data_IF_837858677617
#
_entry.id   IF_837858677617
#
_cell.length_a   1.000
_cell.length_b   1.000
_cell.length_c   1.000
_cell.angle_alpha   90.00
_cell.angle_beta   90.00
_cell.angle_gamma   90.00
#
_symmetry.space_group_name_H-M   'P 1'
#
loop_
_entity.id
_entity.type
_entity.pdbx_description
1 polymer ?
#
# COMPACT_ATOMS: atom_id res chain seq x y z
N UNK A 1 0.04 -8.37 -4.76
CA UNK A 1 0.02 -10.20 -5.47
C UNK A 1 -1.23 -10.27 -4.06
N UNK A 2 -2.11 -10.74 -3.81
CA UNK A 2 -2.58 -11.54 -2.65
C UNK A 2 -1.31 -12.93 -2.90
N UNK A 3 -0.95 -12.80 -1.79
CA UNK A 3 0.09 -14.08 -1.79
C UNK A 3 -0.58 -15.41 -1.50
N UNK A 4 -0.94 -16.41 -2.38
CA UNK A 4 -1.45 -17.58 -2.20
C UNK A 4 -1.19 -18.63 -1.31
N UNK A 5 -0.24 -17.75 -0.23
CA UNK A 5 0.30 -18.33 1.14
C UNK A 5 -0.82 -18.65 2.35
N UNK A 6 -0.33 -19.44 3.03
CA UNK A 6 -1.24 -19.41 4.54
C UNK A 6 -1.71 -17.98 5.02
N UNK A 7 -3.15 -17.34 5.54
CA UNK A 7 -3.08 -16.50 5.86
C UNK A 7 -2.11 -15.90 6.63
N UNK A 8 -2.03 -16.64 7.80
CA UNK A 8 -1.31 -16.29 8.71
C UNK A 8 0.26 -15.93 8.19
N UNK A 9 0.88 -16.67 7.31
CA UNK A 9 2.59 -16.01 6.74
C UNK A 9 2.13 -14.82 6.01
N UNK A 10 1.19 -14.32 5.17
CA UNK A 10 0.76 -12.88 4.82
C UNK A 10 0.46 -12.06 5.82
N UNK A 11 -0.05 -12.35 6.75
CA UNK A 11 -0.28 -10.98 7.92
C UNK A 11 1.05 -11.08 8.52
N UNK A 12 1.78 -12.47 9.02
CA UNK A 12 3.58 -11.70 9.27
C UNK A 12 4.21 -10.78 8.18
N UNK A 13 4.07 -11.32 6.86
CA UNK A 13 4.69 -9.86 6.07
C UNK A 13 3.87 -8.88 6.47
N UNK A 14 2.96 -8.61 6.05
CA UNK A 14 2.89 -7.14 6.24
C UNK A 14 3.00 -6.43 7.66
N UNK A 15 2.72 -7.44 8.63
CA UNK A 15 3.26 -7.02 10.20
C UNK A 15 5.06 -6.47 9.86
N UNK A 16 5.77 -7.25 9.73
CA UNK A 16 7.20 -7.00 9.40
C UNK A 16 7.24 -6.03 8.29
N UNK A 17 6.85 -5.88 7.40
CA UNK A 17 6.93 -4.98 5.86
C UNK A 17 6.66 -3.39 6.40
N UNK A 18 5.60 -3.19 7.95
CA UNK A 18 5.00 -2.35 8.21
C UNK A 18 6.47 -1.48 8.60
N UNK A 19 7.72 -1.82 9.21
CA UNK A 19 8.49 -0.93 9.85
C UNK A 19 9.32 -0.52 8.24
N UNK A 20 9.44 -1.42 6.98
CA UNK A 20 10.62 -1.01 6.24
C UNK A 20 9.58 -0.01 5.49
N UNK A 21 8.16 -0.16 5.14
CA UNK A 21 6.90 0.99 4.77
C UNK A 21 7.43 2.24 5.49
N UNK A 22 7.33 1.99 7.09
CA UNK A 22 7.77 3.57 7.98
C UNK A 22 9.01 4.22 7.71
N UNK A 23 10.36 3.69 7.45
CA UNK A 23 11.41 4.72 7.10
C UNK A 23 11.60 4.95 5.51
N UNK A 24 10.41 4.13 4.70
CA UNK A 24 10.58 4.46 3.37
C UNK A 24 9.70 5.56 2.78
N UNK A 25 8.57 5.47 3.30
CA UNK A 25 7.34 6.40 2.91
C UNK A 25 7.99 8.09 3.21
N UNK A 26 7.70 8.75 1.91
CA UNK A 26 8.09 10.47 1.89
C UNK A 26 7.70 10.89 2.88
N UNK A 27 8.99 11.33 3.66
CA UNK A 27 8.31 12.50 4.14
C UNK A 27 8.11 13.89 4.17
N UNK A 28 8.53 14.56 2.73
CA UNK A 28 8.08 14.96 2.25
C UNK A 28 6.95 15.20 1.69
N UNK A 29 6.05 14.35 1.16
CA UNK A 29 4.64 14.33 0.81
C UNK A 29 3.62 14.08 2.06
N UNK A 30 4.65 13.65 2.89
CA UNK A 30 3.56 13.46 4.27
C UNK A 30 3.28 14.87 4.83
N UNK A 31 3.96 15.91 5.22
CA UNK A 31 4.72 16.80 5.16
C UNK A 31 3.24 18.04 4.17
N UNK A 32 3.38 17.78 3.34
CA UNK A 32 2.57 18.42 2.45
C UNK A 32 0.91 18.16 2.50
N UNK A 33 0.21 16.83 2.41
CA UNK A 33 -0.69 16.05 3.01
C UNK A 33 -0.68 16.73 4.77
N UNK A 34 -0.07 16.95 5.55
CA UNK A 34 -0.54 17.42 6.89
C UNK A 34 -1.04 18.99 6.73
N UNK A 35 -0.32 19.74 6.29
CA UNK A 35 0.19 21.26 5.54
C UNK A 35 -1.57 21.79 5.24
N UNK A 36 -2.06 20.67 4.24
CA UNK A 36 -2.88 21.36 3.45
C UNK A 36 -3.85 20.59 4.40
N UNK A 37 -4.15 20.12 5.33
CA UNK A 37 -5.46 19.60 6.10
C UNK A 37 -5.24 20.76 7.11
N UNK A 38 -4.28 20.88 7.81
CA UNK A 38 -4.26 22.09 8.81
C UNK A 38 -4.64 23.47 8.02
N UNK A 39 -4.59 23.84 6.83
CA UNK A 39 -4.89 25.12 6.24
C UNK A 39 -6.58 25.15 6.21
N UNK A 40 -6.83 23.88 5.99
CA UNK A 40 -8.40 24.13 5.80
C UNK A 40 -9.02 24.41 7.15
N UNK A 41 -8.80 25.07 8.36
CA UNK A 41 -9.62 24.93 8.96
C UNK A 41 -10.99 24.17 9.53
N UNK A 42 -11.09 23.40 9.95
CA UNK A 42 -12.14 22.50 9.59
C UNK A 42 -12.84 22.12 11.18
N UNK A 43 -14.25 22.67 11.00
CA UNK A 43 -14.77 22.74 12.40
C UNK A 43 -15.14 20.68 12.71
N UNK A 44 -15.16 19.88 11.74
CA UNK A 44 -15.70 18.60 12.08
C UNK A 44 -14.64 17.93 11.79
N UNK A 45 -14.66 16.18 12.54
CA UNK A 45 -13.12 15.82 12.55
C UNK A 45 -13.32 15.51 10.68
N UNK A 46 -11.69 15.16 10.71
CA UNK A 46 -11.41 14.96 9.35
C UNK A 46 -12.06 13.53 8.48
N UNK A 47 -12.56 13.51 7.69
CA UNK A 47 -13.13 12.07 7.28
C UNK A 47 -12.43 11.37 6.16
N UNK A 48 -11.54 10.17 6.87
CA UNK A 48 -10.63 9.79 5.93
C UNK A 48 -10.82 8.36 5.16
N UNK A 49 -11.41 7.77 4.40
CA UNK A 49 -11.06 6.65 3.49
C UNK A 49 -10.11 5.73 3.35
N UNK A 50 -9.96 4.98 3.56
CA UNK A 50 -8.65 3.88 3.57
C UNK A 50 -9.08 2.66 2.60
N UNK A 51 -8.63 2.68 1.52
CA UNK A 51 -8.24 1.24 0.42
C UNK A 51 -7.77 0.49 0.36
N UNK A 52 -8.05 -0.93 0.86
CA UNK A 52 -7.05 -2.02 1.33
C UNK A 52 -6.48 -1.90 2.29
N UNK A 53 -7.16 -1.65 3.12
CA UNK A 53 -6.06 -1.53 4.69
C UNK A 53 -5.44 -2.44 4.99
N UNK A 54 -5.55 -3.33 4.79
CA UNK A 54 -5.03 -4.86 5.31
C UNK A 54 -4.63 -4.59 6.38
N UNK A 55 -4.38 -5.08 7.38
CA UNK A 55 -3.93 -5.24 8.79
C UNK A 55 -4.10 -4.11 9.60
N UNK A 56 -4.42 -3.06 8.77
CA UNK A 56 -4.57 -1.37 9.42
C UNK A 56 -3.37 -0.24 9.71
N UNK A 57 -1.73 -0.66 8.90
CA UNK A 57 -0.68 -0.10 9.32
C UNK A 57 -0.85 1.34 8.91
N UNK A 58 -1.65 1.86 8.23
CA UNK A 58 -1.69 2.59 7.89
C UNK A 58 -2.73 3.58 8.66
N UNK A 59 -3.61 3.02 9.41
CA UNK A 59 -4.17 3.80 10.15
C UNK A 59 -3.63 4.41 11.65
N UNK A 60 -2.80 3.35 11.56
CA UNK A 60 -1.92 3.68 13.15
C UNK A 60 -0.73 4.59 12.51
N UNK A 61 -0.26 4.80 11.41
CA UNK A 61 0.69 5.73 10.95
C UNK A 61 -0.10 7.25 11.20
N UNK A 62 -1.51 7.35 11.26
CA UNK A 62 -2.20 8.42 11.36
C UNK A 62 -2.36 8.58 12.72
N UNK A 63 -2.48 7.96 13.24
CA UNK A 63 -2.41 8.21 14.73
C UNK A 63 -1.32 8.23 15.42
N UNK A 64 -0.22 7.64 15.27
CA UNK A 64 1.28 7.36 15.64
C UNK A 64 1.94 9.28 15.23
N UNK A 65 1.39 9.42 14.12
CA UNK A 65 2.06 10.65 13.17
C UNK A 65 1.16 11.72 13.68
N UNK A 66 0.09 11.49 14.07
CA UNK A 66 -0.75 12.91 15.04
C UNK A 66 -1.47 13.99 13.58
N UNK A 67 -1.73 13.20 12.46
CA UNK A 67 -2.38 13.70 11.07
C UNK A 67 -3.49 14.88 10.99
N UNK A 68 -4.33 14.77 12.35
CA UNK A 68 -5.33 15.50 13.00
C UNK A 68 -5.33 15.45 14.14
N UNK A 69 -6.14 16.13 14.94
CA UNK A 69 -6.64 15.90 16.56
C UNK A 69 -8.01 15.41 15.92
N UNK A 70 -8.51 15.31 15.22
CA UNK A 70 -9.97 14.55 15.50
C UNK A 70 -9.84 14.14 13.97
N UNK A 71 -10.60 12.62 14.00
CA UNK A 71 -10.41 11.71 13.09
C UNK A 71 -11.77 10.87 12.90
N UNK A 72 -12.11 10.90 11.55
CA UNK A 72 -13.09 9.83 11.59
C UNK A 72 -13.01 8.83 10.38
N UNK A 73 -12.55 7.54 10.70
CA UNK A 73 -11.94 6.95 9.73
C UNK A 73 -13.09 5.56 9.20
N UNK A 74 -12.87 5.51 8.19
CA UNK A 74 -13.46 3.83 7.94
C UNK A 74 -12.39 3.18 6.86
N UNK A 75 -11.71 2.33 6.98
CA UNK A 75 -10.89 1.12 6.58
C UNK A 75 -12.16 0.33 5.84
N UNK A 76 -11.65 0.30 4.82
CA UNK A 76 -11.75 -0.80 3.35
C UNK A 76 -11.06 -1.76 3.08
N UNK A 77 -11.31 -2.79 3.57
CA UNK A 77 -10.32 -4.45 3.51
C UNK A 77 -11.05 -5.23 2.57
N UNK A 78 -10.68 -5.95 1.50
CA UNK A 78 -11.22 -7.02 1.06
C UNK A 78 -10.85 -8.66 1.63
N UNK A 79 -10.13 -8.67 2.05
CA UNK A 79 -9.07 -10.22 2.73
C UNK A 79 -9.99 -9.98 3.88
N UNK A 80 -10.80 -10.93 4.45
CA UNK A 80 -11.42 -10.94 5.79
C UNK A 80 -10.82 -11.15 7.20
N UNK A 81 -9.68 -12.32 6.81
CA UNK A 81 -8.56 -12.66 7.55
C UNK A 81 -7.60 -11.05 7.75
N UNK A 82 -7.37 -10.80 7.11
CA UNK A 82 -6.49 -9.98 7.77
C UNK A 82 -7.52 -8.47 8.28
N UNK A 83 -8.89 -7.91 7.99
CA UNK A 83 -9.68 -7.76 8.85
C UNK A 83 -9.73 -7.83 10.14
N UNK A 84 -10.20 -9.28 10.41
CA UNK A 84 -10.08 -10.67 11.53
C UNK A 84 -8.81 -9.72 12.42
N UNK A 85 -8.05 -9.87 11.72
CA UNK A 85 -6.96 -9.59 12.46
C UNK A 85 -6.31 -8.12 13.35
N UNK A 86 -6.63 -6.93 12.09
CA UNK A 86 -7.09 -6.05 12.60
C UNK A 86 -7.85 -5.46 13.94
N UNK A 87 -9.06 -6.07 14.01
CA UNK A 87 -10.09 -5.94 14.62
C UNK A 87 -9.59 -6.48 15.89
N UNK A 88 -9.60 -7.33 15.41
CA UNK A 88 -8.34 -8.20 17.32
C UNK A 88 -7.47 -7.58 17.44
N UNK A 89 -6.82 -7.02 17.13
CA UNK A 89 -5.59 -5.68 17.57
C UNK A 89 -5.84 -4.49 18.26
N UNK A 90 -7.46 -3.90 17.30
CA UNK A 90 -7.57 -3.15 18.04
C UNK A 90 -8.35 -2.98 18.99
N UNK A 91 -9.37 -4.32 19.15
CA UNK A 91 -10.07 -4.34 20.12
C UNK A 91 -9.20 -4.46 21.71
N UNK A 92 -7.94 -4.92 21.42
CA UNK A 92 -7.21 -5.19 22.49
C UNK A 92 -5.98 -3.61 23.23
N UNK A 93 -6.29 -2.91 22.29
CA UNK A 93 -5.98 -1.45 22.59
C UNK A 93 -6.19 -0.61 23.97
N UNK A 94 -5.60 -0.68 25.10
CA UNK A 94 -6.57 0.09 26.60
C UNK A 94 -7.21 1.75 26.47
N UNK A 95 -6.84 2.00 25.07
CA UNK A 95 -7.27 3.58 24.95
C UNK A 95 -8.80 3.61 23.88
N UNK A 96 -9.16 2.29 23.33
CA UNK A 96 -10.26 1.83 22.26
C UNK A 96 -11.36 1.36 23.23
N UNK A 97 -12.69 2.19 23.12
CA UNK A 97 -14.04 1.30 23.30
C UNK A 97 -14.53 0.97 22.29
N UNK A 98 -14.84 -0.31 22.04
CA UNK A 98 -15.58 -0.97 21.10
C UNK A 98 -17.21 -0.57 20.97
N UNK A 99 -17.71 -0.37 20.01
CA UNK A 99 -19.10 -0.10 19.75
C UNK A 99 -19.94 -0.68 19.61
N UNK A 100 -21.04 -0.82 19.30
CA UNK A 100 -22.51 -1.65 18.54
C UNK A 100 -21.68 -1.85 17.14
N UNK A 101 -21.93 -2.72 16.16
CA UNK A 101 -21.36 -2.53 14.32
C UNK A 101 -19.76 -2.54 13.78
N UNK A 102 -18.87 -3.15 15.05
CA UNK A 102 -17.72 -2.53 14.41
C UNK A 102 -17.85 -1.02 14.38
N UNK A 103 -17.66 -0.41 15.51
CA UNK A 103 -17.25 1.11 15.30
C UNK A 103 -16.65 0.81 16.81
N UNK A 104 -15.43 1.31 16.20
CA UNK A 104 -14.41 1.87 17.48
C UNK A 104 -13.97 3.17 18.05
N UNK A 105 -13.67 3.76 18.92
CA UNK A 105 -13.26 4.87 19.45
C UNK A 105 -12.46 5.21 20.48
N UNK A 106 -11.57 5.76 20.51
CA UNK A 106 -11.14 6.46 21.14
C UNK A 106 -10.17 7.54 21.19
N UNK A 107 -9.07 7.53 22.00
CA UNK A 107 -8.05 8.77 22.33
C UNK A 107 -6.34 8.05 21.79
N UNK A 108 -5.88 8.36 21.07
CA UNK A 108 -4.87 7.66 20.85
C UNK A 108 -3.40 8.55 22.27
N UNK A 109 -2.43 7.84 22.30
CA UNK A 109 -1.32 8.45 22.96
C UNK A 109 -0.90 9.91 22.48
N UNK A 110 -0.83 9.69 20.98
CA UNK A 110 -0.61 11.12 20.34
C UNK A 110 -1.88 12.15 20.63
N UNK A 111 -2.62 12.07 21.22
CA UNK A 111 -3.51 12.97 21.41
C UNK A 111 -4.80 13.02 20.76
N UNK A 112 -4.78 12.53 19.57
CA UNK A 112 -6.03 12.11 18.46
C UNK A 112 -6.97 11.41 19.37
N UNK A 113 -8.03 11.95 18.86
CA UNK A 113 -9.42 11.86 18.77
C UNK A 113 -9.67 10.82 17.69
N UNK A 114 -10.62 10.02 17.87
CA UNK A 114 -11.04 9.08 16.69
C UNK A 114 -12.00 8.35 16.71
N UNK A 115 -13.25 7.96 15.93
CA UNK A 115 -13.68 7.34 15.65
C UNK A 115 -13.49 6.38 14.20
N UNK A 116 -13.05 4.95 14.44
CA UNK A 116 -12.75 4.02 13.27
C UNK A 116 -13.94 3.20 13.27
N UNK A 117 -14.10 2.40 11.56
CA UNK A 117 -15.19 1.97 11.17
C UNK A 117 -14.64 0.84 10.36
N UNK A 118 -13.95 -0.36 10.51
CA UNK A 118 -13.51 -1.16 9.71
C UNK A 118 -14.77 -1.80 8.79
N UNK A 119 -14.40 -1.99 7.67
CA UNK A 119 -15.59 -2.60 6.93
C UNK A 119 -14.98 -3.78 5.34
N UNK A 120 -15.60 -5.20 5.57
CA UNK A 120 -14.75 -5.76 4.80
C UNK A 120 -15.59 -6.13 3.47
N UNK A 121 -15.36 -5.03 2.29
CA UNK A 121 -15.91 -4.95 1.17
C UNK A 121 -14.78 -4.56 -0.05
N UNK A 122 -14.66 -5.12 -1.29
CA UNK A 122 -14.02 -5.23 -2.54
C UNK A 122 -14.33 -3.13 -2.71
N UNK A 123 -12.95 -3.31 -3.14
CA UNK A 123 -12.65 -1.65 -3.55
C UNK A 123 -13.74 -1.03 -4.44
N UNK A 124 -13.94 -2.41 -5.55
CA UNK A 124 -14.96 -1.54 -7.10
C UNK A 124 -16.40 -1.81 -6.24
N UNK A 125 -16.91 -2.09 -5.19
CA UNK A 125 -18.19 -2.10 -4.62
C UNK A 125 -17.95 -0.74 -4.28
N UNK A 126 -17.28 -0.29 -3.00
CA UNK A 126 -17.27 1.23 -2.40
C UNK A 126 -17.00 2.25 -3.59
N UNK A 127 -16.06 1.88 -4.59
CA UNK A 127 -16.52 3.43 -5.55
C UNK A 127 -17.36 2.73 -6.55
N UNK A 128 -18.21 2.05 -6.29
CA UNK A 128 -19.89 2.09 -6.94
C UNK A 128 -21.13 2.29 -5.93
N UNK A 129 -20.94 2.29 -5.06
CA UNK A 129 -21.65 2.96 -4.18
C UNK A 129 -22.19 4.17 -4.39
N UNK A 130 -23.19 5.04 -4.61
CA UNK A 130 -23.52 6.60 -4.84
C UNK A 130 -23.68 7.05 -3.39
N UNK A 131 -23.78 6.15 -2.22
CA UNK A 131 -24.35 6.73 -0.94
C UNK A 131 -22.88 6.94 -0.12
N UNK A 132 -21.73 7.01 -0.55
CA UNK A 132 -20.19 7.02 -0.07
C UNK A 132 -19.68 8.84 -1.31
N UNK A 133 -20.39 8.96 -2.00
CA UNK A 133 -20.00 10.15 -2.42
C UNK A 133 -19.52 11.37 -1.65
N UNK A 134 -19.05 11.83 -2.17
CA UNK A 134 -18.82 13.58 -1.84
C UNK A 134 -18.70 13.62 -0.25
N UNK A 135 -18.57 12.31 0.55
CA UNK A 135 -17.85 12.39 1.98
C UNK A 135 -16.85 12.30 2.47
N UNK A 136 -15.88 12.25 2.07
CA UNK A 136 -14.48 12.11 2.10
C UNK A 136 -13.34 13.71 1.89
N UNK A 137 -13.06 13.67 3.37
CA UNK A 137 -11.27 14.86 2.89
C UNK A 137 -10.27 14.10 2.50
N UNK A 138 -10.14 13.04 2.67
CA UNK A 138 -9.07 12.33 1.90
C UNK A 138 -9.36 10.81 1.74
N UNK A 139 -8.72 10.53 0.46
CA UNK A 139 -8.98 8.94 0.23
C UNK A 139 -7.09 8.34 0.14
N UNK A 140 -7.11 7.20 1.41
CA UNK A 140 -5.44 6.87 1.47
C UNK A 140 -6.10 5.30 0.25
N UNK A 141 -5.23 5.15 -0.10
CA UNK A 141 -4.43 3.89 -0.50
C UNK A 141 -2.90 3.65 -1.02
N UNK A 142 -2.56 2.28 0.34
CA UNK A 142 -1.36 2.25 0.26
C UNK A 142 -0.89 0.81 0.31
N UNK A 143 -0.07 0.96 -0.83
CA UNK A 143 0.30 -0.32 -1.67
C UNK A 143 -1.00 -1.24 -2.67
N UNK A 144 -1.41 0.04 -3.21
CA UNK A 144 -2.88 -0.78 -3.43
C UNK A 144 -3.05 -0.62 -5.22
N UNK A 145 -2.39 0.42 -5.68
CA UNK A 145 -2.51 1.11 -6.87
C UNK A 145 -2.15 0.21 -8.38
N UNK A 146 -1.16 -0.74 -7.41
CA UNK A 146 -0.65 -1.69 -8.55
C UNK A 146 -1.60 -2.78 -8.13
N UNK A 147 -2.42 -3.04 -7.95
CA UNK A 147 -3.26 -4.42 -7.65
C UNK A 147 -4.64 -4.20 -8.85
N UNK A 148 -5.09 -3.24 -8.73
CA UNK A 148 -5.99 -2.28 -9.24
C UNK A 148 -6.29 -1.83 -10.94
N UNK A 149 -7.34 -1.53 -11.42
CA UNK A 149 -7.20 -1.58 -12.66
C UNK A 149 -7.29 0.65 -12.35
N UNK A 150 -6.19 1.28 -12.33
CA UNK A 150 -5.79 2.94 -12.69
C UNK A 150 -6.63 3.59 -12.77
N UNK A 151 -7.37 3.72 -13.82
CA UNK A 151 -8.54 4.78 -14.46
C UNK A 151 -9.49 4.65 -13.66
N UNK A 152 -9.98 3.34 -13.51
CA UNK A 152 -11.20 3.16 -12.89
C UNK A 152 -11.19 3.44 -11.95
N UNK A 153 -10.40 3.18 -10.90
CA UNK A 153 -10.25 3.47 -9.40
C UNK A 153 -10.08 4.61 -9.13
N UNK A 154 -9.04 5.75 -9.76
CA UNK A 154 -9.06 6.67 -9.79
C UNK A 154 -10.35 7.80 -10.07
N UNK A 155 -11.22 7.52 -11.32
CA UNK A 155 -12.42 7.93 -11.36
C UNK A 155 -13.43 7.55 -9.50
N UNK A 156 -13.62 6.10 -9.45
CA UNK A 156 -14.25 6.23 -8.72
C UNK A 156 -13.94 6.52 -6.97
N UNK A 157 -12.28 7.21 -6.84
CA UNK A 157 -11.50 7.69 -5.78
C UNK A 157 -12.40 9.13 -5.95
N UNK A 158 -12.25 9.81 -7.12
CA UNK A 158 -12.62 11.19 -7.34
C UNK A 158 -14.26 11.54 -6.90
N UNK A 159 -14.87 10.62 -6.96
CA UNK A 159 -16.38 10.51 -6.73
C UNK A 159 -16.76 10.72 -4.73
N UNK A 160 -16.19 9.63 -4.72
CA UNK A 160 -15.75 9.68 -2.71
C UNK A 160 -15.26 11.18 -2.47
N UNK A 161 -14.65 11.82 -2.89
CA UNK A 161 -13.73 12.87 -2.32
C UNK A 161 -14.97 14.25 -2.07
N UNK A 162 -15.09 15.11 -1.14
CA UNK A 162 -15.51 16.35 -1.27
C UNK A 162 -14.58 17.08 -2.32
N UNK A 163 -15.52 18.20 -2.66
CA UNK A 163 -14.87 19.29 -3.26
C UNK A 163 -13.51 20.09 -2.67
N UNK A 164 -12.25 19.82 -3.05
CA UNK A 164 -11.07 20.12 -2.68
C UNK A 164 -10.33 18.67 -2.02
N UNK A 165 -11.21 17.82 -1.77
CA UNK A 165 -10.24 16.22 -0.90
C UNK A 165 -9.05 16.25 -1.47
N UNK A 166 -8.50 15.07 -0.67
CA UNK A 166 -6.98 14.86 -1.15
C UNK A 166 -6.82 13.37 -1.57
N UNK A 167 -6.02 12.89 -2.30
CA UNK A 167 -6.10 11.64 -2.55
C UNK A 167 -4.39 11.40 -2.23
N UNK A 168 -4.52 10.70 -1.15
CA UNK A 168 -3.09 10.16 -0.77
C UNK A 168 -2.36 8.82 -1.28
N UNK A 169 -1.46 8.09 -2.11
CA UNK A 169 -1.14 7.15 -2.66
C UNK A 169 0.30 7.13 -2.56
N UNK A 170 0.17 5.99 -1.81
CA UNK A 170 1.79 5.74 -1.16
C UNK A 170 2.56 4.50 -1.78
N UNK A 171 3.61 3.86 -1.61
CA UNK A 171 4.41 2.53 -2.09
C UNK A 171 3.65 2.48 -3.39
N UNK A 172 3.84 3.33 -4.22
CA UNK A 172 3.00 2.58 -5.73
C UNK A 172 4.46 2.14 -6.28
N UNK A 173 4.56 0.93 -6.64
CA UNK A 173 5.53 0.30 -7.45
C UNK A 173 6.19 0.71 -8.87
N UNK A 174 7.40 1.17 -9.33
CA UNK A 174 7.56 1.46 -10.29
C UNK A 174 8.94 0.95 -10.83
N UNK A 175 8.83 -0.31 -10.81
CA UNK A 175 9.70 -1.62 -11.98
C UNK A 175 10.89 -1.36 -11.76
N UNK A 176 11.42 -1.14 -10.57
CA UNK A 176 12.56 -1.28 -10.47
C UNK A 176 12.67 -2.41 -9.27
N UNK A 177 13.28 -3.61 -9.22
CA UNK A 177 13.87 -4.08 -8.18
C UNK A 177 15.37 -5.11 -8.19
N UNK A 178 16.23 -4.66 -7.43
CA UNK A 178 17.57 -4.96 -7.45
C UNK A 178 17.93 -6.04 -6.57
N UNK A 179 18.75 -6.46 -6.46
CA UNK A 179 19.09 -7.88 -5.69
C UNK A 179 20.86 -7.82 -5.74
N UNK A 180 21.54 -7.40 -4.11
CA UNK A 180 22.83 -7.82 -4.29
C UNK A 180 23.29 -8.49 -3.54
N UNK A 181 24.71 -8.66 -3.63
CA UNK A 181 25.34 -8.60 -4.54
C UNK A 181 25.11 -9.32 -5.79
N UNK A 182 25.22 -9.31 -7.19
CA UNK A 182 24.46 -10.16 -8.16
C UNK A 182 24.70 -11.31 -8.34
N UNK A 183 23.75 -12.49 -9.13
CA UNK A 183 24.08 -13.58 -8.91
C UNK A 183 23.61 -13.87 -10.49
N UNK A 184 24.90 -14.15 -11.50
CA UNK A 184 24.70 -14.37 -12.89
C UNK A 184 23.85 -12.97 -13.34
N UNK A 185 24.64 -12.37 -13.83
CA UNK A 185 23.97 -10.96 -13.82
C UNK A 185 22.96 -10.81 -15.32
N UNK A 186 22.93 -11.34 -16.59
CA UNK A 186 22.29 -11.37 -17.33
C UNK A 186 21.04 -12.34 -17.20
N UNK A 187 21.34 -13.22 -16.11
CA UNK A 187 19.91 -14.38 -15.96
C UNK A 187 19.47 -13.85 -15.36
N UNK A 188 19.64 -12.88 -14.12
CA UNK A 188 19.19 -12.32 -12.97
C UNK A 188 18.43 -11.13 -13.20
N UNK A 189 18.72 -10.21 -14.51
CA UNK A 189 18.36 -9.17 -14.92
C UNK A 189 16.96 -9.70 -16.35
N UNK A 190 17.27 -10.83 -16.34
CA UNK A 190 16.12 -11.44 -17.39
C UNK A 190 14.85 -11.85 -16.49
N UNK A 191 15.28 -12.55 -15.42
CA UNK A 191 14.69 -13.27 -14.39
C UNK A 191 13.51 -11.98 -13.92
N UNK A 192 13.92 -11.04 -13.43
CA UNK A 192 13.34 -9.66 -12.76
C UNK A 192 12.76 -9.09 -13.49
N UNK A 193 12.94 -8.91 -15.53
CA UNK A 193 11.85 -8.70 -16.23
C UNK A 193 10.92 -9.47 -16.58
N UNK A 194 11.15 -10.62 -16.12
CA UNK A 194 10.27 -11.71 -16.57
C UNK A 194 8.60 -11.58 -15.52
N UNK A 195 9.88 -11.13 -14.26
CA UNK A 195 9.04 -10.95 -13.17
C UNK A 195 8.32 -9.55 -13.06
N UNK A 196 8.60 -8.43 -13.80
CA UNK A 196 8.09 -7.64 -14.22
C UNK A 196 6.77 -7.85 -15.18
N UNK A 197 6.89 -8.40 -16.15
CA UNK A 197 5.89 -8.58 -17.08
C UNK A 197 4.71 -9.66 -16.55
N UNK A 198 5.08 -10.35 -15.67
CA UNK A 198 3.72 -11.20 -15.29
C UNK A 198 3.08 -10.41 -14.62
N UNK A 199 3.76 -9.17 -13.65
CA UNK A 199 2.36 -8.40 -12.85
C UNK A 199 1.48 -7.10 -14.38
N UNK A 200 2.58 -6.83 -15.50
CA UNK A 200 1.76 -6.11 -16.15
C UNK A 200 0.30 -6.97 -17.42
N UNK A 201 0.64 -8.01 -17.19
CA UNK A 201 -0.48 -9.60 -17.73
C UNK A 201 -1.13 -9.93 -16.96
N UNK A 202 -1.53 -9.27 -15.61
CA UNK A 202 -1.91 -9.96 -14.50
C UNK A 202 -3.86 -9.59 -14.46
N UNK A 203 -4.34 -10.67 -14.33
CA UNK A 203 -5.81 -10.45 -14.37
C UNK A 203 -6.07 -10.90 -13.02
N UNK A 204 -6.95 -9.87 -12.23
CA UNK A 204 -7.82 -10.89 -11.19
C UNK A 204 -9.60 -10.77 -11.40
N UNK A 205 -10.07 -11.39 -11.23
CA UNK A 205 -11.19 -11.55 -11.10
C UNK A 205 -12.00 -11.10 -12.79
N UNK A 206 -11.58 -11.58 -13.98
CA UNK A 206 -11.62 -11.76 -15.47
C UNK A 206 -10.83 -9.98 -15.64
N UNK A 207 -10.63 -9.08 -15.01
CA UNK A 207 -10.08 -7.68 -14.90
C UNK A 207 -8.28 -7.64 -15.16
N UNK A 208 -8.44 -6.81 -16.25
CA UNK A 208 -6.49 -6.16 -16.29
C UNK A 208 -6.15 -5.54 -14.71
N UNK A 209 -4.84 -5.96 -14.13
CA UNK A 209 -5.08 -5.46 -12.97
C UNK A 209 -3.76 -5.40 -12.52
N UNK A 210 -3.47 -3.81 -12.08
CA UNK A 210 -1.69 -3.17 -12.02
C UNK A 210 -0.94 -3.23 -13.19
N UNK A 211 0.02 -2.96 -12.97
CA UNK A 211 1.13 -2.84 -13.67
C UNK A 211 2.87 -2.86 -12.93
N UNK A 212 3.44 -3.48 -13.41
CA UNK A 212 4.78 -3.33 -12.68
C UNK A 212 5.71 -1.44 -12.68
N UNK A 213 4.97 -0.95 -13.59
CA UNK A 213 4.84 1.17 -13.57
C UNK A 213 3.90 1.47 -13.06
N UNK A 214 3.60 0.75 -11.81
CA UNK A 214 1.92 1.67 -11.54
C UNK A 214 2.35 2.71 -10.79
N UNK A 215 3.85 3.44 -10.42
CA UNK A 215 4.20 4.49 -9.76
C UNK A 215 4.36 5.58 -10.86
N UNK A 216 4.57 5.29 -11.78
CA UNK A 216 5.05 6.26 -13.31
C UNK A 216 3.79 6.72 -13.82
N UNK A 217 3.14 5.45 -14.27
CA UNK A 217 1.47 5.27 -14.91
C UNK A 217 0.48 6.18 -14.14
N UNK A 218 0.34 5.78 -12.38
CA UNK A 218 0.07 7.05 -12.30
C UNK A 218 -0.17 8.47 -11.87
N UNK A 219 0.97 8.74 -12.18
CA UNK A 219 1.09 10.23 -12.35
C UNK A 219 0.61 10.51 -14.01
N UNK A 220 1.20 10.08 -15.10
CA UNK A 220 0.22 10.51 -16.19
C UNK A 220 -1.34 10.44 -16.26
N UNK A 221 -2.09 9.01 -15.34
CA UNK A 221 -3.48 9.21 -14.92
C UNK A 221 -3.84 10.48 -14.55
N UNK A 222 -3.16 10.71 -13.39
CA UNK A 222 -3.60 12.04 -12.49
C UNK A 222 -3.37 12.98 -13.48
N UNK A 223 -2.65 13.58 -14.14
CA UNK A 223 -2.22 14.46 -15.06
C UNK A 223 -3.25 14.47 -16.25
N UNK A 224 -3.42 13.73 -16.78
CA UNK A 224 -4.63 13.17 -17.95
C UNK A 224 -6.01 13.35 -17.76
N UNK A 225 -6.35 12.93 -16.26
CA UNK A 225 -7.81 13.62 -15.55
C UNK A 225 -7.87 14.79 -14.45
N UNK A 226 -6.58 15.42 -14.72
CA UNK A 226 -6.63 17.16 -14.62
C UNK A 226 -6.54 17.31 -13.30
N UNK A 227 -6.16 16.33 -12.42
CA UNK A 227 -5.99 15.94 -10.97
C UNK A 227 -4.82 17.34 -10.67
N UNK A 228 -4.98 17.66 -9.94
CA UNK A 228 -3.59 18.79 -9.24
C UNK A 228 -2.77 18.01 -8.69
N UNK A 229 -1.53 17.29 -8.75
CA UNK A 229 -0.48 16.97 -8.01
C UNK A 229 0.15 18.50 -7.10
N UNK A 230 -0.13 17.53 -6.03
CA UNK A 230 0.75 18.47 -5.09
C UNK A 230 2.19 18.45 -4.56
N UNK A 231 2.53 17.16 -4.20
CA UNK A 231 3.33 16.32 -4.46
C UNK A 231 3.93 14.68 -5.05
N UNK A 232 5.13 14.56 -5.24
CA UNK A 232 5.59 13.68 -5.46
C UNK A 232 6.54 12.87 -4.88
N UNK A 233 7.26 12.23 -4.25
CA UNK A 233 8.33 11.61 -3.64
C UNK A 233 8.38 10.01 -3.68
N UNK A 234 10.14 9.99 -3.48
CA UNK A 234 10.39 8.52 -3.11
C UNK A 234 10.00 7.53 -1.85
N UNK A 235 9.54 6.22 -2.24
CA UNK A 235 9.28 5.86 -0.99
C UNK A 235 10.33 4.56 -1.53
N UNK A 236 11.16 4.69 -1.57
CA UNK A 236 12.05 3.32 -1.94
C UNK A 236 11.94 2.26 -0.93
N UNK A 237 12.31 0.78 -0.92
CA UNK A 237 12.50 0.36 0.27
C UNK A 237 14.02 -0.12 -0.48
N UNK A 238 14.60 -0.13 0.60
CA UNK A 238 16.03 -0.02 1.11
C UNK A 238 16.32 -1.18 2.29
N UNK A 239 16.55 -2.30 1.84
CA UNK A 239 17.04 -3.37 3.00
C UNK A 239 18.05 -4.08 2.74
N UNK A 240 18.96 -3.89 3.54
CA UNK A 240 20.78 -3.96 4.19
C UNK A 240 20.46 -4.96 5.56
N UNK A 241 21.22 -5.72 5.44
CA UNK A 241 21.70 -6.32 6.48
C UNK A 241 22.47 -5.42 7.71
N UNK A 242 22.65 -5.65 8.93
CA UNK A 242 22.86 -4.62 9.99
C UNK A 242 23.42 -5.80 11.11
N UNK A 243 24.65 -5.78 11.72
CA UNK A 243 25.30 -6.23 12.10
C UNK A 243 25.42 -7.91 12.17
N UNK A 244 25.82 -8.36 10.66
CA UNK A 244 25.51 -9.75 10.17
C UNK A 244 24.27 -10.58 10.28
N UNK A 245 23.15 -9.68 10.19
CA UNK A 245 21.76 -10.03 10.05
C UNK A 245 20.38 -9.48 9.67
N UNK A 246 19.35 -9.29 9.92
CA UNK A 246 18.39 -8.16 9.62
C UNK A 246 17.54 -7.94 10.55
N UNK A 247 17.03 -6.67 10.99
CA UNK A 247 16.46 -6.44 12.10
C UNK A 247 14.82 -6.72 11.78
N UNK A 248 14.79 -7.18 13.23
CA UNK A 248 12.83 -6.79 13.19
C UNK A 248 11.86 -7.68 12.58
N UNK A 249 12.72 -8.96 11.67
CA UNK A 249 12.36 -9.64 10.76
C UNK A 249 12.44 -9.69 9.54
N UNK A 250 12.97 -8.56 8.86
CA UNK A 250 13.48 -8.26 7.67
C UNK A 250 13.75 -9.40 6.60
N UNK A 251 14.61 -10.48 7.56
CA UNK A 251 15.08 -11.73 6.95
C UNK A 251 13.19 -12.31 6.62
N UNK A 252 12.72 -12.63 7.08
CA UNK A 252 11.28 -13.20 6.22
C UNK A 252 10.49 -12.05 5.28
N UNK A 253 10.64 -10.86 5.39
CA UNK A 253 9.96 -10.34 4.30
C UNK A 253 10.98 -10.51 2.65
N UNK A 254 12.58 -10.48 2.98
CA UNK A 254 13.08 -10.97 1.89
C UNK A 254 12.79 -11.94 1.50
N UNK A 255 13.13 -13.30 1.98
CA UNK A 255 12.46 -14.76 2.09
C UNK A 255 11.54 -14.75 1.56
N UNK A 256 10.10 -14.08 1.65
CA UNK A 256 8.77 -13.69 0.92
C UNK A 256 8.59 -13.42 -0.31
N UNK A 257 9.91 -12.08 -0.44
CA UNK A 257 9.94 -11.57 -1.79
C UNK A 257 10.70 -12.98 -2.83
N UNK A 258 12.01 -12.95 -2.18
CA UNK A 258 12.34 -14.20 -2.97
C UNK A 258 11.48 -15.43 -3.45
N UNK A 259 10.64 -16.06 -2.78
CA UNK A 259 9.78 -17.33 -3.00
C UNK A 259 8.48 -16.63 -3.91
N UNK A 260 8.39 -14.93 -3.76
CA UNK A 260 6.98 -14.57 -4.53
C UNK A 260 7.90 -14.71 -6.06
N UNK A 261 8.96 -14.34 -6.31
CA UNK A 261 9.12 -14.07 -7.50
C UNK A 261 9.44 -15.79 -7.84
N UNK A 262 10.28 -16.60 -7.33
CA UNK A 262 9.98 -18.03 -7.94
C UNK A 262 8.98 -18.81 -7.96
N UNK A 263 8.24 -18.64 -6.95
CA UNK A 263 6.49 -18.94 -7.58
C UNK A 263 5.72 -18.38 -8.74
N UNK A 264 6.38 -17.16 -8.78
CA UNK A 264 5.65 -16.99 -10.16
C UNK A 264 6.05 -17.23 -11.88
N UNK A 265 7.21 -17.33 -11.33
CA UNK A 265 8.05 -17.69 -12.46
C UNK A 265 8.23 -18.79 -13.29
N UNK A 266 7.70 -20.07 -12.23
CA UNK A 266 7.57 -21.57 -12.00
C UNK A 266 6.32 -22.16 -13.08
N UNK A 267 5.35 -21.10 -13.27
CA UNK A 267 4.60 -21.34 -14.36
C UNK A 267 4.83 -20.41 -15.54
N UNK A 268 5.98 -19.77 -15.77
CA UNK A 268 7.08 -19.38 -16.81
C UNK A 268 7.70 -20.25 -17.76
N UNK A 269 6.83 -21.12 -19.10
CA UNK A 269 7.78 -22.30 -19.39
C UNK A 269 9.14 -21.92 -20.44
N UNK A 270 9.27 -20.20 -20.51
CA UNK A 270 10.61 -19.64 -21.03
C UNK A 270 11.46 -19.72 -19.63
N UNK A 271 11.25 -20.00 -18.30
CA UNK A 271 12.05 -19.63 -17.75
C UNK A 271 13.20 -21.27 -17.35
N UNK A 272 14.68 -21.04 -17.18
CA UNK A 272 15.14 -22.40 -16.82
C UNK A 272 14.84 -23.07 -15.30
N UNK A 273 14.03 -23.71 -15.06
CA UNK A 273 13.92 -24.07 -13.75
C UNK A 273 14.26 -24.50 -12.96
N UNK A 274 15.60 -24.78 -13.39
CA UNK A 274 16.62 -25.84 -12.73
C UNK A 274 17.63 -24.19 -12.37
N UNK A 275 17.69 -23.69 -13.46
CA UNK A 275 18.39 -21.96 -12.82
C UNK A 275 17.24 -21.16 -11.74
N UNK A 276 16.12 -21.11 -12.21
CA UNK A 276 15.18 -20.65 -11.14
C UNK A 276 15.35 -21.29 -9.33
N UNK A 277 15.89 -22.68 -9.20
CA UNK A 277 15.58 -22.68 -8.00
C UNK A 277 17.17 -22.50 -7.49
N UNK A 278 18.33 -23.11 -8.43
CA UNK A 278 19.44 -22.15 -8.42
C UNK A 278 19.24 -20.49 -7.39
N UNK A 279 18.89 -19.72 -8.64
CA UNK A 279 19.02 -18.26 -7.90
C UNK A 279 18.00 -18.22 -6.42
N UNK A 280 16.81 -18.98 -6.11
CA UNK A 280 16.04 -18.79 -5.19
C UNK A 280 16.79 -19.39 -4.12
N UNK A 281 17.33 -20.84 -3.81
CA UNK A 281 18.20 -20.97 -3.02
C UNK A 281 19.52 -19.95 -2.86
N UNK A 282 20.23 -19.58 -3.52
CA UNK A 282 21.24 -18.70 -3.17
C UNK A 282 20.82 -17.12 -2.60
N UNK A 283 19.54 -16.91 -3.06
CA UNK A 283 19.38 -15.72 -2.49
C UNK A 283 18.89 -16.12 -0.84
N UNK A 284 18.41 -17.05 -0.44
CA UNK A 284 17.95 -17.82 0.89
C UNK A 284 18.95 -17.78 1.46
N UNK A 285 20.22 -18.52 0.93
CA UNK A 285 21.42 -18.34 1.42
C UNK A 285 22.17 -17.00 2.20
N UNK A 286 22.34 -16.16 1.18
CA UNK A 286 22.80 -14.94 1.18
C UNK A 286 21.78 -14.28 2.23
N UNK A 287 20.13 -14.04 2.71
CA UNK A 287 19.69 -14.12 3.43
C UNK A 287 20.18 -14.63 5.00
N UNK A 288 20.44 -15.53 4.96
CA UNK A 288 20.34 -16.37 6.09
C UNK A 288 22.17 -16.03 7.07
N UNK A 289 23.22 -15.94 5.51
CA UNK A 289 24.42 -15.13 6.22
C UNK A 289 24.21 -13.68 6.42
N UNK A 290 23.33 -13.25 6.09
CA UNK A 290 23.03 -11.23 6.15
C UNK A 290 23.89 -10.23 5.53
N UNK A 291 23.78 -10.91 3.94
CA UNK A 291 24.51 -10.48 3.32
C UNK A 291 23.46 -9.72 1.95
N UNK A 292 22.48 -10.36 1.31
CA UNK A 292 21.76 -9.72 0.70
C UNK A 292 21.36 -8.38 1.06
N UNK A 293 21.88 -7.22 -0.29
CA UNK A 293 20.67 -6.01 0.17
C UNK A 293 19.87 -5.97 -1.38
N UNK A 294 18.16 -5.83 -0.92
CA UNK A 294 17.31 -5.77 -1.90
C UNK A 294 17.22 -4.38 -1.84
N UNK A 295 16.48 -4.12 -3.33
CA UNK A 295 16.14 -2.72 -3.21
C UNK A 295 15.08 -2.85 -4.14
N UNK A 296 13.80 -2.09 -3.88
CA UNK A 296 12.64 -1.78 -4.89
C UNK A 296 12.29 -0.13 -5.06
N UNK A 297 12.09 0.24 -6.20
CA UNK A 297 11.77 1.48 -6.48
C UNK A 297 9.74 1.58 -6.13
N UNK A 298 9.62 2.68 -5.16
CA UNK A 298 8.43 3.20 -4.87
C UNK A 298 8.10 4.69 -4.75
N UNK A 299 6.90 5.22 -5.14
CA UNK A 299 6.41 6.50 -5.38
C UNK A 299 5.55 6.83 -4.28
N UNK A 300 5.08 7.65 -3.93
CA UNK A 300 4.07 8.27 -2.91
C UNK A 300 4.04 9.81 -3.64
N UNK A 301 2.19 9.96 -3.71
CA UNK A 301 1.78 10.99 -4.67
C UNK A 301 0.74 11.59 -3.88
N UNK A 302 0.92 12.50 -3.95
CA UNK A 302 -0.32 13.63 -3.04
C UNK A 302 -1.04 14.54 -4.22
N UNK A 303 -2.25 14.50 -4.44
CA UNK A 303 -3.35 15.06 -5.35
C UNK A 303 -4.61 15.45 -5.13
N UNK A 304 -4.78 16.79 -5.28
CA UNK A 304 -6.70 17.20 -4.87
C UNK A 304 -7.52 16.96 -6.01
N UNK A 305 -8.81 16.53 -5.33
CA UNK A 305 -9.43 16.50 -6.29
C UNK A 305 -10.21 17.85 -6.70
N UNK A 306 -10.55 18.31 -8.19
CA UNK A 306 -11.01 19.24 -8.80
C UNK A 306 -12.11 19.94 -7.70
N UNK A 307 -12.12 21.28 -7.89
CA UNK A 307 -13.48 21.89 -7.06
C UNK A 307 -14.65 22.20 -7.88
N UNK A 308 -15.02 20.92 -8.27
CA UNK A 308 -16.85 21.37 -9.02
C UNK A 308 -17.05 19.69 -9.14
N UNK A 309 -18.16 20.12 -9.51
CA UNK A 309 -18.82 18.53 -9.72
C UNK A 309 -18.32 18.05 -10.87
N UNK A 310 -18.26 16.74 -11.23
CA UNK A 310 -17.73 16.44 -12.38
C UNK A 310 -18.57 16.40 -13.34
N UNK A 311 -18.73 17.28 -14.30
CA UNK A 311 -19.70 17.66 -15.44
C UNK A 311 -20.26 15.58 -15.83
N UNK A 312 -21.43 15.33 -15.66
CA UNK A 312 -21.81 14.57 -16.15
C UNK A 312 -22.02 14.82 -17.73
N UNK A 313 -21.20 14.01 -18.47
CA UNK A 313 -21.26 13.45 -19.36
C UNK A 313 -20.83 12.15 -19.48
#
# INVERSE_FOLDING_TARGET
>A
MPLQTDSQDDIRYLAVKRQIDDRSLSRSVWRKLHDHLRQAKRRRPLAVIEMGGGIGTMFDRVLDWALTPRLQYTLIEANRAYLDEFESRIEHLPYITAGSQKLFQGQAPSGVTFTLKALCADIYTVIGDPKLFYRWDVVMAHAVMDLVNIPKTLHGFQRLLRPGGLLYLTLNYDGLSCFLPQWEPEFETNLVSRYHRSMDHRIIEGRSSGSSQSGRRLIQHLLSAKLPLIAVGNSDWIVVPQDGGYPRGEAFFLETIIHTIERQLQQDSTVDQCKLAQWAKHRITQVAAGELIFMARNLDILCASTSGEPSLE
#
